data_IF_957454937031
#
_entry.id   IF_957454937031
#
_cell.length_a   1.000
_cell.length_b   1.000
_cell.length_c   1.000
_cell.angle_alpha   90.00
_cell.angle_beta   90.00
_cell.angle_gamma   90.00
#
_symmetry.space_group_name_H-M   'P 1'
#
loop_
_entity.id
_entity.type
_entity.pdbx_description
1 polymer ?
#
# COMPACT_ATOMS: atom_id res chain seq x y z
N UNK A 1 10.39 -24.92 -1.69
CA UNK A 1 10.13 -24.34 -3.08
C UNK A 1 10.53 -24.16 -3.91
N UNK A 2 10.40 -24.85 -4.72
CA UNK A 2 11.38 -24.81 -5.94
C UNK A 2 10.53 -24.24 -7.22
N UNK A 3 10.05 -23.07 -7.03
CA UNK A 3 9.03 -22.18 -8.19
C UNK A 3 9.82 -21.62 -7.96
N UNK A 4 9.66 -20.26 -9.32
CA UNK A 4 9.51 -19.07 -9.15
C UNK A 4 8.95 -17.97 -8.17
N UNK A 5 9.43 -17.58 -7.63
CA UNK A 5 8.62 -16.15 -6.67
C UNK A 5 7.83 -15.33 -7.49
N UNK A 6 6.96 -14.79 -7.13
CA UNK A 6 6.14 -13.61 -7.95
C UNK A 6 5.84 -12.93 -6.82
N UNK A 7 6.45 -11.84 -6.22
CA UNK A 7 5.64 -11.12 -5.40
C UNK A 7 5.00 -9.97 -5.53
N UNK A 8 4.01 -9.86 -5.42
CA UNK A 8 2.77 -8.73 -5.78
C UNK A 8 1.14 -9.04 -5.83
N UNK A 9 0.31 -8.61 -6.20
CA UNK A 9 -0.88 -8.58 -5.70
C UNK A 9 -1.51 -9.55 -7.32
N UNK A 10 -2.16 -10.36 -6.88
CA UNK A 10 -2.64 -11.74 -7.86
C UNK A 10 -4.04 -11.52 -7.95
N UNK A 11 -5.08 -11.07 -8.91
CA UNK A 11 -6.51 -11.71 -8.83
C UNK A 11 -6.83 -12.71 -9.69
N UNK A 12 -7.32 -13.26 -8.79
CA UNK A 12 -7.63 -15.05 -9.43
C UNK A 12 -9.33 -15.03 -9.65
N UNK A 13 -9.71 -15.82 -10.57
CA UNK A 13 -11.14 -16.36 -10.81
C UNK A 13 -11.69 -17.18 -9.78
N UNK A 14 -12.23 -17.05 -8.60
CA UNK A 14 -12.71 -17.94 -7.74
C UNK A 14 -13.33 -19.11 -8.29
N UNK A 15 -14.04 -19.23 -9.77
CA UNK A 15 -14.75 -20.71 -10.01
C UNK A 15 -13.10 -21.70 -10.89
N UNK A 16 -12.68 -20.70 -11.74
CA UNK A 16 -11.71 -21.41 -12.52
C UNK A 16 -10.14 -21.65 -12.07
N UNK A 17 -10.14 -20.95 -10.82
CA UNK A 17 -8.71 -20.56 -10.38
C UNK A 17 -7.65 -19.59 -11.16
N UNK A 18 -8.12 -19.32 -12.61
CA UNK A 18 -7.54 -18.84 -13.51
C UNK A 18 -6.86 -17.46 -13.01
N UNK A 19 -5.63 -17.27 -13.03
CA UNK A 19 -5.18 -15.33 -12.78
C UNK A 19 -5.66 -14.49 -13.82
N UNK A 20 -6.53 -13.20 -13.44
CA UNK A 20 -6.83 -11.98 -13.91
C UNK A 20 -6.14 -11.62 -14.35
N UNK A 21 -4.94 -11.36 -13.40
CA UNK A 21 -4.05 -10.56 -13.97
C UNK A 21 -3.20 -10.42 -12.52
N UNK A 22 -1.81 -10.06 -12.86
CA UNK A 22 -0.75 -9.38 -11.93
C UNK A 22 -0.26 -8.72 -12.05
N UNK A 23 -0.10 -7.70 -10.44
CA UNK A 23 1.20 -6.65 -10.73
C UNK A 23 2.10 -6.79 -9.91
N UNK A 24 3.36 -6.72 -10.38
CA UNK A 24 4.40 -7.16 -9.28
C UNK A 24 4.65 -5.84 -8.55
N UNK A 25 5.31 -6.48 -7.41
CA UNK A 25 5.66 -5.62 -5.98
C UNK A 25 7.18 -5.63 -6.77
N UNK A 26 7.64 -4.16 -7.02
CA UNK A 26 9.03 -3.90 -7.21
C UNK A 26 8.81 -2.57 -6.01
N UNK A 27 10.07 -3.48 -5.38
CA UNK A 27 10.98 -2.50 -4.12
C UNK A 27 11.33 -1.63 -4.02
N UNK A 28 11.05 -0.43 -3.80
CA UNK A 28 12.09 1.17 -4.00
C UNK A 28 12.88 1.31 -2.82
N UNK A 29 13.68 0.55 -2.99
CA UNK A 29 14.67 0.44 -1.67
C UNK A 29 15.26 1.59 -1.77
N UNK A 30 15.77 2.74 -2.65
CA UNK A 30 16.62 3.65 -2.44
C UNK A 30 16.74 4.60 -1.83
N UNK A 31 17.53 4.74 -0.98
CA UNK A 31 18.13 5.60 0.33
C UNK A 31 16.98 4.85 1.75
N UNK A 32 16.54 4.26 1.58
CA UNK A 32 15.61 4.08 2.70
C UNK A 32 16.33 2.65 3.64
N UNK A 33 16.97 1.70 3.62
CA UNK A 33 17.35 1.32 4.66
C UNK A 33 18.42 -0.06 4.30
N UNK A 34 19.74 -0.44 4.38
CA UNK A 34 20.35 -1.08 4.14
C UNK A 34 19.80 -2.33 4.01
N UNK A 35 19.59 -3.14 2.85
CA UNK A 35 19.18 -4.83 2.71
C UNK A 35 20.34 -5.34 4.22
N UNK A 36 19.29 -6.48 4.36
CA UNK A 36 18.13 -6.38 3.98
C UNK A 36 16.37 -6.26 4.68
N UNK A 37 16.47 -5.09 5.27
CA UNK A 37 15.47 -4.68 6.17
C UNK A 37 14.40 -3.86 5.25
N UNK A 38 14.86 -3.08 3.57
CA UNK A 38 13.84 -2.99 2.86
C UNK A 38 14.13 -4.21 2.23
N UNK A 39 12.97 -4.75 1.49
CA UNK A 39 12.73 -5.82 0.54
C UNK A 39 11.12 -5.51 -0.14
N UNK A 40 11.24 -6.27 -1.03
CA UNK A 40 10.49 -6.19 -2.10
C UNK A 40 9.32 -7.43 -1.92
N UNK A 41 8.77 -7.86 -0.76
CA UNK A 41 7.59 -8.43 -0.23
C UNK A 41 6.40 -7.39 0.30
N UNK A 42 5.51 -8.21 0.02
CA UNK A 42 4.01 -8.02 0.25
C UNK A 42 3.55 -9.17 1.41
N UNK A 43 3.59 -8.75 2.87
CA UNK A 43 3.28 -9.43 4.02
C UNK A 43 1.28 -8.80 4.64
N UNK A 44 1.19 -7.72 4.33
CA UNK A 44 0.16 -7.20 5.24
C UNK A 44 -1.23 -7.85 4.23
N UNK A 45 -1.99 -7.77 5.00
CA UNK A 45 -3.85 -8.17 4.58
C UNK A 45 -3.30 -7.22 3.50
N UNK A 46 -4.75 -7.60 2.32
CA UNK A 46 -4.97 -6.82 1.48
C UNK A 46 -6.49 -6.42 1.77
N UNK A 47 -6.89 -5.02 1.48
CA UNK A 47 -8.45 -4.61 1.92
C UNK A 47 -9.33 -4.04 0.34
N UNK A 48 -10.21 -4.54 0.11
CA UNK A 48 -10.96 -4.08 -1.50
C UNK A 48 -12.20 -3.38 -1.06
N UNK A 49 -12.57 -2.79 -1.93
CA UNK A 49 -14.22 -2.37 -2.26
C UNK A 49 -14.39 -2.11 -3.61
N UNK A 50 -15.22 -1.73 -3.99
CA UNK A 50 -15.77 -1.83 -5.46
C UNK A 50 -14.43 -1.16 -6.05
N UNK A 51 -13.99 -1.21 -7.15
CA UNK A 51 -13.45 -0.67 -7.86
C UNK A 51 -11.98 -0.89 -7.79
N UNK A 52 -11.58 -1.08 -5.98
CA UNK A 52 -10.17 -0.66 -5.78
C UNK A 52 -10.07 -1.70 -4.76
N UNK A 53 -8.56 -1.92 -4.74
CA UNK A 53 -7.83 -2.66 -4.08
C UNK A 53 -6.64 -2.02 -3.17
N UNK A 54 -6.36 -1.71 -2.40
CA UNK A 54 -5.75 -1.26 -1.26
C UNK A 54 -4.23 -2.37 -0.74
N UNK A 55 -2.90 -1.76 -1.02
CA UNK A 55 -2.40 -2.67 -0.65
C UNK A 55 -0.90 -2.19 0.18
N UNK A 56 -0.68 -2.45 1.20
CA UNK A 56 0.91 -2.18 1.62
C UNK A 56 1.88 -3.14 1.75
N UNK A 57 3.15 -2.39 1.42
CA UNK A 57 4.33 -3.54 1.09
C UNK A 57 5.49 -3.34 1.85
N UNK A 58 6.53 -4.08 1.93
CA UNK A 58 7.75 -3.99 2.94
C UNK A 58 8.84 -2.98 2.43
N UNK A 59 8.59 -2.18 1.62
CA UNK A 59 9.19 -1.46 1.15
C UNK A 59 8.49 0.08 1.39
N UNK A 60 7.17 -0.20 2.53
CA UNK A 60 6.82 1.15 3.02
C UNK A 60 5.49 1.85 2.09
N UNK A 61 5.37 1.89 0.57
CA UNK A 61 4.98 1.60 -0.19
C UNK A 61 3.29 1.50 0.22
N UNK A 62 2.06 2.09 0.15
CA UNK A 62 1.01 1.85 0.02
C UNK A 62 0.18 2.61 -1.19
N UNK A 63 -0.29 1.33 -1.95
CA UNK A 63 -0.38 1.69 -3.10
C UNK A 63 -1.98 1.30 -3.44
N UNK A 64 -3.01 2.09 -3.99
CA UNK A 64 -4.14 1.38 -4.65
C UNK A 64 -4.07 0.91 -6.15
N UNK A 65 -5.27 0.00 -6.46
CA UNK A 65 -5.04 -0.65 -7.50
C UNK A 65 -6.66 -0.43 -8.06
N UNK A 66 -6.43 -0.52 -9.77
CA UNK A 66 -7.73 -0.81 -10.03
C UNK A 66 -8.09 -2.31 -10.41
N UNK A 67 -9.36 -2.66 -9.36
CA UNK A 67 -9.67 -4.00 -9.04
C UNK A 67 -9.90 -4.94 -10.65
N UNK A 68 -10.26 -4.45 -11.47
CA UNK A 68 -10.40 -4.69 -12.74
C UNK A 68 -9.20 -5.01 -14.00
N UNK A 69 -8.34 -4.39 -14.10
CA UNK A 69 -7.05 -4.52 -14.82
C UNK A 69 -5.23 -4.62 -13.70
N UNK A 70 -5.56 -4.04 -12.02
CA UNK A 70 -4.68 -4.21 -11.64
C UNK A 70 -3.51 -2.95 -11.62
N UNK A 71 -3.87 -2.14 -12.32
CA UNK A 71 -3.09 -0.36 -12.79
C UNK A 71 -2.56 -0.32 -11.22
N UNK A 72 -1.69 0.31 -10.68
CA UNK A 72 -1.86 1.21 -10.08
C UNK A 72 -1.83 2.31 -9.86
N UNK A 73 -3.20 3.03 -9.50
CA UNK A 73 -3.74 4.18 -9.74
C UNK A 73 -3.22 5.22 -8.71
N UNK A 74 -2.95 4.79 -7.50
CA UNK A 74 -2.23 5.78 -6.57
C UNK A 74 -1.43 4.73 -5.39
N UNK A 75 0.06 6.10 -5.33
CA UNK A 75 1.08 5.64 -4.31
C UNK A 75 1.49 6.54 -3.40
N UNK A 76 1.56 6.02 -2.50
CA UNK A 76 2.07 6.73 -1.06
C UNK A 76 3.41 5.90 -0.73
N UNK A 77 4.35 6.66 -0.21
CA UNK A 77 5.43 6.54 0.10
C UNK A 77 5.37 6.86 1.86
N UNK A 78 4.96 5.53 2.76
CA UNK A 78 5.25 6.16 4.27
C UNK A 78 6.29 6.01 5.10
N UNK A 79 7.54 5.75 3.80
CA UNK A 79 8.94 5.62 4.95
C UNK A 79 9.25 7.00 5.05
N UNK A 80 9.94 7.44 6.54
CA UNK A 80 10.11 8.49 6.65
C UNK A 80 9.81 9.24 8.32
N UNK A 81 9.90 10.25 8.24
CA UNK A 81 9.53 10.98 9.47
C UNK A 81 8.40 12.22 8.89
N UNK A 82 7.37 11.76 9.74
CA UNK A 82 6.12 12.82 9.83
C UNK A 82 5.54 13.49 11.17
N UNK A 83 5.39 14.83 10.84
CA UNK A 83 4.30 15.53 12.23
C UNK A 83 3.11 14.46 12.14
N UNK A 84 2.46 14.41 13.66
CA UNK A 84 1.52 13.44 13.94
C UNK A 84 0.90 15.19 14.42
N UNK A 85 -0.15 15.07 14.23
CA UNK A 85 -1.35 15.65 14.85
C UNK A 85 -1.23 16.05 16.18
N UNK A 86 -0.48 15.87 16.77
CA UNK A 86 -0.39 16.16 17.81
C UNK A 86 1.24 16.80 18.34
N UNK A 87 1.87 16.97 17.02
CA UNK A 87 3.37 17.51 17.09
C UNK A 87 3.98 16.86 17.41
N UNK A 88 4.12 15.49 17.56
CA UNK A 88 4.75 14.57 17.67
C UNK A 88 5.90 14.00 16.22
N UNK A 89 6.63 13.97 16.35
CA UNK A 89 7.59 13.24 15.06
C UNK A 89 6.82 11.71 15.50
N UNK A 90 6.72 10.86 14.13
CA UNK A 90 6.40 9.60 13.54
C UNK A 90 7.34 9.14 12.80
N UNK A 91 7.97 7.95 13.39
CA UNK A 91 8.56 7.54 12.18
C UNK A 91 7.74 6.17 11.15
N UNK A 92 7.72 6.07 9.89
CA UNK A 92 6.64 5.84 8.98
C UNK A 92 8.50 4.71 8.46
N UNK A 93 7.38 3.12 8.06
CA UNK A 93 9.10 2.34 8.00
C UNK A 93 7.74 1.13 6.75
N UNK A 94 8.37 -0.34 6.98
CA UNK A 94 7.78 -1.43 6.28
C UNK A 94 6.15 -0.90 7.03
N UNK A 95 5.14 -1.92 5.95
CA UNK A 95 3.62 -2.25 5.88
C UNK A 95 3.60 -3.88 6.08
N UNK A 96 3.37 -4.18 7.25
CA UNK A 96 3.41 -5.71 7.42
C UNK A 96 2.16 -5.78 8.42
N UNK A 97 1.80 -6.84 8.25
CA UNK A 97 0.75 -7.57 9.07
C UNK A 97 -0.74 -7.31 9.12
N UNK A 98 -1.20 -5.74 9.84
CA UNK A 98 -1.90 -5.47 9.09
C UNK A 98 -2.31 -4.78 7.78
N UNK A 99 -3.91 -4.73 7.43
CA UNK A 99 -3.57 -4.57 5.99
C UNK A 99 -4.86 -2.77 6.06
N UNK A 100 -4.78 -1.96 5.41
CA UNK A 100 -5.24 -0.70 5.42
C UNK A 100 -6.95 -1.39 5.96
N UNK A 101 -7.38 -0.40 6.95
CA UNK A 101 -8.49 -0.30 6.90
C UNK A 101 -9.17 1.03 5.88
N UNK A 102 -10.36 0.41 5.86
CA UNK A 102 -11.58 1.30 5.06
C UNK A 102 -12.18 1.59 6.00
N UNK A 103 -12.76 3.07 6.43
CA UNK A 103 -14.07 3.35 7.07
C UNK A 103 -14.67 5.01 6.53
N UNK A 104 -15.63 4.84 6.42
CA UNK A 104 -16.68 6.54 6.40
C UNK A 104 -15.47 7.75 5.35
N UNK A 105 -15.19 7.06 4.18
CA UNK A 105 -14.39 7.48 3.21
C UNK A 105 -12.69 7.67 3.58
N UNK A 106 -12.38 7.05 4.83
CA UNK A 106 -10.73 7.39 5.34
C UNK A 106 -10.10 5.74 4.98
N UNK A 107 -8.70 6.37 4.64
CA UNK A 107 -8.29 4.94 4.76
C UNK A 107 -6.79 4.76 5.69
N UNK A 108 -6.99 4.32 6.47
CA UNK A 108 -6.20 4.15 7.91
C UNK A 108 -4.75 2.39 7.83
N UNK A 109 -3.65 3.44 7.92
CA UNK A 109 -2.65 2.18 7.61
C UNK A 109 -1.48 2.44 8.79
N UNK A 110 -0.92 1.53 9.49
CA UNK A 110 -0.19 0.96 10.24
C UNK A 110 1.59 1.32 9.45
N UNK A 111 2.35 2.00 9.40
CA UNK A 111 3.20 2.09 8.70
C UNK A 111 4.68 1.97 9.87
N UNK A 112 5.64 1.20 9.90
CA UNK A 112 6.55 0.69 10.54
C UNK A 112 6.07 -0.53 11.98
N UNK A 113 5.28 -0.77 12.02
CA UNK A 113 4.68 -1.52 13.21
C UNK A 113 5.70 -3.12 12.59
N UNK A 114 6.27 -3.40 12.52
CA UNK A 114 6.87 -4.52 11.94
C UNK A 114 7.05 -5.93 13.17
N UNK A 115 7.46 -6.57 12.45
CA UNK A 115 7.73 -8.39 12.62
C UNK A 115 8.57 -8.44 12.04
N UNK A 116 9.52 -8.57 13.14
CA UNK A 116 11.33 -9.39 12.69
C UNK A 116 12.39 -8.34 12.75
N UNK A 117 13.10 -8.45 11.12
CA UNK A 117 13.70 -7.37 10.75
C UNK A 117 13.32 -6.84 9.41
N UNK A 118 12.46 -5.99 9.57
CA UNK A 118 11.60 -4.78 8.83
C UNK A 118 11.88 -3.54 8.92
N UNK A 119 11.17 -2.53 8.03
CA UNK A 119 11.99 -0.83 8.88
C UNK A 119 11.26 -0.93 9.91
N UNK A 120 11.32 -0.33 10.66
CA UNK A 120 10.64 -0.31 12.07
C UNK A 120 10.28 1.39 11.94
N UNK A 121 9.07 1.52 12.57
CA UNK A 121 8.40 2.87 12.93
C UNK A 121 7.25 2.46 14.00
N UNK A 122 6.40 4.04 13.84
CA UNK A 122 4.99 4.14 14.57
C UNK A 122 4.01 4.94 14.40
N UNK A 123 4.07 5.31 12.71
CA UNK A 123 3.22 6.16 12.26
C UNK A 123 1.86 5.29 11.79
N UNK A 124 0.79 5.67 12.75
CA UNK A 124 -0.47 5.49 11.91
C UNK A 124 -1.26 6.39 11.31
N UNK A 125 -1.01 6.35 9.66
CA UNK A 125 -1.55 7.56 8.78
C UNK A 125 -3.17 6.97 8.28
N UNK A 126 -3.86 8.47 8.15
CA UNK A 126 -5.27 8.19 7.76
C UNK A 126 -4.89 9.11 6.91
N UNK A 127 -5.51 8.83 5.53
CA UNK A 127 -5.51 9.66 4.33
C UNK A 127 -7.30 9.33 4.11
N UNK A 128 -7.74 10.56 3.42
CA UNK A 128 -8.96 11.43 3.44
C UNK A 128 -9.37 11.73 1.71
N UNK A 129 -10.18 11.46 0.69
CA UNK A 129 -10.51 11.95 -0.19
C UNK A 129 -10.53 13.58 0.16
N UNK A 130 -9.52 14.18 -0.96
CA UNK A 130 -9.95 15.64 -0.60
C UNK A 130 -11.40 16.62 -1.64
N UNK A 131 -11.86 17.11 -0.90
CA UNK A 131 -12.79 17.79 -1.76
C UNK A 131 -12.25 18.50 -3.44
N UNK A 132 -11.71 18.96 -3.20
CA UNK A 132 -10.65 19.89 -4.35
C UNK A 132 -10.13 18.39 -5.59
N UNK A 133 -10.12 17.14 -5.21
CA UNK A 133 -10.22 16.59 -6.27
C UNK A 133 -11.52 15.88 -6.84
N UNK A 134 -12.70 16.11 -6.75
CA UNK A 134 -13.88 16.11 -7.15
C UNK A 134 -14.00 17.04 -8.13
N UNK A 135 -13.87 18.32 -8.06
CA UNK A 135 -13.79 19.45 -8.93
C UNK A 135 -12.88 19.56 -9.83
N UNK A 136 -11.78 18.38 -10.13
CA UNK A 136 -11.00 18.58 -11.33
C UNK A 136 -11.48 17.71 -12.22
N UNK A 137 -12.13 16.34 -11.73
CA UNK A 137 -13.08 15.77 -12.60
C UNK A 137 -14.35 16.18 -13.11
N UNK A 138 -14.73 17.32 -12.78
CA UNK A 138 -16.34 18.39 -13.72
C UNK A 138 -16.10 18.91 -14.69
N UNK A 139 -14.85 19.24 -15.07
CA UNK A 139 -14.83 20.38 -16.48
C UNK A 139 -13.68 19.91 -17.53
N UNK A 140 -14.32 18.89 -17.76
CA UNK A 140 -14.19 17.93 -19.05
C UNK A 140 -15.23 17.83 -19.98
N UNK A 141 -16.74 18.72 -19.56
CA UNK A 141 -17.86 18.42 -20.86
C UNK A 141 -18.04 19.55 -21.15
N UNK A 142 -17.56 20.31 -21.95
CA UNK A 142 -18.41 21.28 -22.98
C UNK A 142 -17.70 21.61 -24.63
#
# INVERSE_FOLDING_TARGET
FTGEVSPGIHALDPTSGNRKWYTPSLADCEGKSPVPICDQGMSAAITSTDGLVFAGSLDGNLNVYDSVSGEIIWSFDTFGDFESVSGDMALGGSIESDGPVLYEGHVLVNSGYQFGARMPGNALMVFAISPSAELAKGSHNE
#
